data_IF_198905032604
#
_entry.id   IF_198905032604
#
_cell.length_a   1.000
_cell.length_b   1.000
_cell.length_c   1.000
_cell.angle_alpha   90.00
_cell.angle_beta   90.00
_cell.angle_gamma   90.00
#
_symmetry.space_group_name_H-M   'P 1'
#
loop_
_entity.id
_entity.type
_entity.pdbx_description
1 polymer ?
#
# COMPACT_ATOMS: atom_id res chain seq x y z
N UNK A 1 -96.69 15.75 2.30
CA UNK A 1 -96.17 16.32 1.13
C UNK A 1 -94.54 15.13 1.12
N UNK A 2 -94.87 13.82 -0.10
CA UNK A 2 -93.17 13.61 -0.71
C UNK A 2 -92.30 12.95 0.10
N UNK A 3 -92.32 12.00 -0.04
CA UNK A 3 -90.75 11.49 0.54
C UNK A 3 -89.52 11.28 -0.69
N UNK A 4 -88.04 10.87 -0.20
CA UNK A 4 -87.26 10.58 -0.50
C UNK A 4 -86.44 9.39 0.20
N UNK A 5 -85.82 8.44 0.22
CA UNK A 5 -84.60 7.68 0.85
C UNK A 5 -83.53 8.09 -0.21
N UNK A 6 -82.36 7.44 0.49
CA UNK A 6 -80.71 6.72 0.08
C UNK A 6 -80.43 6.29 1.17
N UNK A 7 -80.32 5.23 2.03
CA UNK A 7 -79.62 4.54 1.48
C UNK A 7 -77.44 4.91 1.89
N UNK A 8 -77.13 4.37 2.98
CA UNK A 8 -75.57 3.82 3.37
C UNK A 8 -74.03 4.11 2.63
N UNK A 9 -73.68 3.95 3.21
CA UNK A 9 -72.19 3.16 3.35
C UNK A 9 -71.39 3.10 4.61
N UNK A 10 -71.35 1.94 5.54
CA UNK A 10 -70.23 1.81 6.09
C UNK A 10 -69.18 1.46 5.21
N UNK A 11 -67.64 2.35 5.54
CA UNK A 11 -66.68 1.87 5.01
C UNK A 11 -65.98 1.23 6.15
N UNK A 12 -65.52 -0.21 6.23
CA UNK A 12 -64.65 -0.77 6.85
C UNK A 12 -63.14 -0.48 6.33
N UNK A 13 -62.75 0.36 7.19
CA UNK A 13 -61.34 0.77 6.74
C UNK A 13 -60.34 -0.71 7.12
N UNK A 14 -60.17 -1.30 5.95
CA UNK A 14 -59.19 -2.75 6.07
C UNK A 14 -58.20 -1.91 6.28
N UNK A 15 -56.99 -1.66 7.52
CA UNK A 15 -55.70 -1.65 7.42
C UNK A 15 -54.62 -2.86 6.58
N UNK A 16 -54.47 -2.25 5.33
CA UNK A 16 -53.30 -3.41 4.42
C UNK A 16 -52.07 -2.89 4.96
N UNK A 17 -51.85 -3.84 5.76
CA UNK A 17 -50.26 -3.36 6.45
C UNK A 17 -49.20 -3.49 4.61
N UNK A 18 -49.00 -2.02 4.35
CA UNK A 18 -47.73 -2.15 3.23
C UNK A 18 -46.64 -2.49 4.39
N UNK A 19 -46.62 -3.58 3.48
CA UNK A 19 -45.04 -4.75 3.46
C UNK A 19 -43.79 -3.50 2.91
N UNK A 20 -42.99 -3.15 4.28
CA UNK A 20 -41.46 -2.67 4.09
C UNK A 20 -40.42 -3.56 2.49
N UNK A 21 -40.75 -2.73 1.52
CA UNK A 21 -39.90 -3.43 0.26
C UNK A 21 -38.90 -3.58 1.42
N UNK A 22 -37.47 -4.82 0.70
CA UNK A 22 -36.42 -4.90 0.96
C UNK A 22 -35.65 -3.74 0.27
N UNK A 23 -35.13 -2.57 0.65
CA UNK A 23 -34.42 -1.71 -0.19
C UNK A 23 -32.79 -2.38 -1.06
N UNK A 24 -33.32 -3.41 -1.81
CA UNK A 24 -32.21 -3.69 -2.87
C UNK A 24 -30.84 -2.87 -2.47
N UNK A 25 -30.00 -3.12 -2.05
CA UNK A 25 -29.00 -2.61 -1.99
C UNK A 25 -27.99 -2.03 -3.58
N UNK A 26 -28.52 -0.77 -3.66
CA UNK A 26 -27.58 -0.23 -4.78
C UNK A 26 -26.14 -0.76 -4.84
N UNK A 27 -25.19 -1.18 -5.90
CA UNK A 27 -24.21 -1.10 -6.07
C UNK A 27 -23.36 -0.19 -5.06
N UNK A 28 -22.62 -0.58 -4.08
CA UNK A 28 -21.42 0.31 -4.13
C UNK A 28 -20.67 0.82 -5.09
N UNK A 29 -21.17 2.41 -5.27
CA UNK A 29 -20.47 2.88 -6.68
C UNK A 29 -18.85 2.56 -6.44
N UNK A 30 -18.30 2.43 -6.83
CA UNK A 30 -17.05 1.65 -6.46
C UNK A 30 -16.02 3.15 -6.93
N UNK A 31 -15.48 3.80 -5.56
CA UNK A 31 -15.38 5.14 -5.36
C UNK A 31 -13.90 4.81 -6.06
N UNK A 32 -13.30 5.25 -7.22
CA UNK A 32 -11.74 5.06 -7.36
C UNK A 32 -10.70 5.64 -7.13
N UNK A 33 -11.17 6.76 -6.06
CA UNK A 33 -9.95 7.14 -4.87
C UNK A 33 -10.10 5.83 -3.64
N UNK A 34 -10.68 5.26 -3.64
CA UNK A 34 -10.57 3.91 -2.74
C UNK A 34 -9.71 2.84 -3.18
N UNK A 35 -9.31 2.95 -4.44
CA UNK A 35 -8.60 1.83 -5.75
C UNK A 35 -6.89 2.23 -4.93
N UNK A 36 -6.64 3.44 -5.06
CA UNK A 36 -5.23 4.06 -4.68
C UNK A 36 -4.85 3.92 -3.58
N UNK A 37 -5.90 3.57 -2.74
CA UNK A 37 -5.64 4.02 -0.77
C UNK A 37 -5.81 2.31 -0.50
N UNK A 38 -6.50 1.28 -1.23
CA UNK A 38 -6.58 0.01 -0.89
C UNK A 38 -5.51 -0.51 -1.00
N UNK A 39 -5.00 -0.33 -2.61
CA UNK A 39 -3.56 -0.61 -2.94
C UNK A 39 -2.34 -0.13 -2.13
N UNK A 40 -2.54 0.85 -1.79
CA UNK A 40 -1.74 1.80 -0.71
C UNK A 40 -1.86 0.94 0.68
N UNK A 41 -2.50 0.56 0.96
CA UNK A 41 -3.01 -0.31 2.38
C UNK A 41 -1.96 -1.64 2.31
N UNK A 42 -1.90 -2.55 0.94
CA UNK A 42 -1.22 -3.25 0.95
C UNK A 42 0.66 -3.38 1.25
N UNK A 43 1.10 -2.35 0.61
CA UNK A 43 2.13 -1.20 1.08
C UNK A 43 2.23 -1.50 2.63
N UNK A 44 1.07 -0.47 3.17
CA UNK A 44 1.07 -0.38 4.34
C UNK A 44 1.16 -1.66 5.55
N UNK A 45 0.45 -3.00 5.07
CA UNK A 45 0.59 -4.21 5.61
C UNK A 45 1.55 -4.72 5.69
N UNK A 46 2.47 -4.79 4.52
CA UNK A 46 4.34 -5.31 4.87
C UNK A 46 4.72 -4.66 5.73
N UNK A 47 4.54 -3.24 5.46
CA UNK A 47 5.41 -2.23 6.53
C UNK A 47 5.31 -2.47 7.94
N UNK A 48 4.02 -2.93 8.15
CA UNK A 48 3.67 -3.14 9.56
C UNK A 48 4.24 -4.78 9.85
N UNK A 49 4.27 -5.48 8.91
CA UNK A 49 4.89 -6.52 9.65
C UNK A 49 6.67 -6.61 9.69
N UNK A 50 7.09 -5.36 8.45
CA UNK A 50 8.03 -4.79 9.21
C UNK A 50 8.47 -4.54 10.46
N UNK A 51 7.65 -3.84 11.21
CA UNK A 51 7.67 -3.11 12.70
C UNK A 51 7.23 -4.59 13.40
N UNK A 52 6.47 -4.93 13.33
CA UNK A 52 6.52 -6.40 14.17
C UNK A 52 7.26 -7.08 14.36
N UNK A 53 8.39 -7.71 13.19
CA UNK A 53 9.67 -7.95 13.36
C UNK A 53 10.58 -7.45 13.80
N UNK A 54 10.57 -6.47 14.05
CA UNK A 54 11.65 -5.38 14.40
C UNK A 54 11.21 -5.49 16.26
N UNK A 55 10.30 -5.82 16.45
CA UNK A 55 9.64 -5.66 18.10
C UNK A 55 9.39 -7.14 18.80
N UNK A 56 9.74 -8.23 17.77
CA UNK A 56 9.13 -9.09 18.48
C UNK A 56 10.57 -10.19 18.70
N UNK A 57 11.10 -10.68 19.23
CA UNK A 57 12.31 -11.86 19.16
C UNK A 57 11.70 -13.13 18.40
N UNK A 58 12.65 -13.59 17.57
CA UNK A 58 12.08 -14.76 17.12
C UNK A 58 12.26 -16.02 17.52
N UNK A 59 11.60 -16.50 18.96
CA UNK A 59 11.68 -16.86 19.79
C UNK A 59 11.38 -18.80 19.81
N UNK A 60 10.43 -18.92 18.82
CA UNK A 60 10.36 -20.24 18.49
C UNK A 60 10.53 -20.54 16.81
N UNK A 61 10.48 -22.15 16.23
CA UNK A 61 10.03 -22.45 15.42
C UNK A 61 8.77 -21.37 14.07
N UNK A 62 8.06 -21.46 15.31
CA UNK A 62 6.32 -20.73 14.82
C UNK A 62 6.90 -19.43 14.83
N UNK A 63 7.20 -18.68 15.66
CA UNK A 63 7.54 -17.42 15.40
C UNK A 63 8.59 -17.05 14.07
N UNK A 64 9.33 -18.01 13.69
CA UNK A 64 10.13 -17.76 12.17
C UNK A 64 9.29 -18.39 11.12
N UNK A 65 8.48 -18.97 11.19
CA UNK A 65 7.55 -19.73 9.98
C UNK A 65 6.42 -18.33 9.98
N UNK A 66 5.65 -17.63 11.10
CA UNK A 66 4.94 -16.53 11.09
C UNK A 66 5.68 -15.34 9.93
N UNK A 67 6.75 -14.83 10.51
CA UNK A 67 7.64 -14.05 9.47
C UNK A 67 7.94 -14.61 8.73
N UNK A 68 8.38 -15.82 8.08
CA UNK A 68 8.71 -16.01 7.02
C UNK A 68 7.05 -15.54 6.04
N UNK A 69 6.27 -16.28 6.53
CA UNK A 69 4.91 -16.37 5.85
C UNK A 69 4.22 -14.47 5.94
N UNK A 70 4.38 -14.04 6.39
CA UNK A 70 4.08 -12.36 6.88
C UNK A 70 5.18 -11.18 5.87
N UNK A 71 6.04 -11.54 6.10
CA UNK A 71 7.33 -11.13 5.57
C UNK A 71 7.60 -11.46 3.74
N UNK A 72 7.85 -12.89 3.45
CA UNK A 72 8.07 -13.21 2.44
C UNK A 72 6.78 -13.46 1.68
N UNK A 73 5.47 -13.56 2.25
CA UNK A 73 4.39 -14.30 1.31
C UNK A 73 3.90 -12.66 0.30
N UNK A 74 4.37 -11.91 0.73
CA UNK A 74 3.72 -10.91 -0.27
C UNK A 74 3.87 -11.22 -2.00
N UNK A 75 2.63 -11.02 -2.74
CA UNK A 75 2.90 -11.08 -4.37
C UNK A 75 3.65 -9.95 -4.67
N UNK A 76 4.30 -9.94 -5.79
CA UNK A 76 4.95 -9.36 -5.93
C UNK A 76 4.55 -7.94 -6.92
N UNK A 77 3.96 -8.53 -7.61
CA UNK A 77 2.56 -7.56 -8.31
C UNK A 77 1.91 -6.36 -7.22
N UNK A 78 1.32 -6.97 -6.68
CA UNK A 78 0.34 -6.60 -5.43
C UNK A 78 1.46 -5.34 -4.66
N UNK A 79 2.79 -5.74 -4.18
CA UNK A 79 3.49 -5.11 -3.46
C UNK A 79 3.96 -3.82 -4.03
N UNK A 80 4.33 -4.20 -5.44
CA UNK A 80 4.60 -3.08 -6.25
C UNK A 80 3.64 -2.22 -6.15
N UNK A 81 2.25 -2.79 -6.87
CA UNK A 81 1.05 -1.76 -7.65
C UNK A 81 1.41 -1.21 -5.63
N UNK A 82 0.77 -1.32 -4.50
CA UNK A 82 0.88 -1.18 -3.19
C UNK A 82 1.85 -0.01 -2.77
N UNK A 83 3.05 -0.01 -3.63
CA UNK A 83 4.46 0.84 -3.07
C UNK A 83 4.18 2.52 -3.98
N UNK A 84 3.93 1.83 -4.87
CA UNK A 84 3.63 3.19 -5.82
C UNK A 84 2.13 3.83 -5.98
N UNK A 85 1.38 2.65 -5.38
CA UNK A 85 -0.10 3.77 -4.72
C UNK A 85 0.24 4.55 -3.80
N UNK A 86 1.02 3.85 -2.58
CA UNK A 86 1.29 4.80 -1.25
C UNK A 86 2.08 6.23 -1.96
N UNK A 87 3.52 5.57 -2.57
CA UNK A 87 3.63 6.55 -3.32
C UNK A 87 3.26 8.13 -4.17
N UNK A 88 1.95 7.72 -5.13
CA UNK A 88 1.41 8.62 -5.54
C UNK A 88 0.21 9.47 -4.05
N UNK A 89 -0.37 8.78 -3.12
CA UNK A 89 -0.84 9.56 -2.04
C UNK A 89 0.20 10.12 -1.65
N UNK A 90 1.29 9.98 -1.37
CA UNK A 90 2.41 11.47 -0.57
C UNK A 90 2.76 12.38 -1.62
N UNK A 91 3.08 11.98 -3.20
CA UNK A 91 3.02 13.59 -3.95
C UNK A 91 1.68 13.84 -4.86
N UNK A 92 0.56 13.79 -4.32
CA UNK A 92 -0.65 14.32 -4.52
C UNK A 92 -0.89 15.39 -2.87
N UNK A 93 -0.04 14.82 -1.94
CA UNK A 93 -0.04 16.55 -0.80
C UNK A 93 0.75 17.67 -1.27
N UNK A 94 1.08 17.88 -2.20
CA UNK A 94 2.42 19.07 -2.88
C UNK A 94 0.95 19.62 -3.27
N UNK A 95 1.30 21.29 -2.53
CA UNK A 95 0.19 22.04 -2.87
C UNK A 95 -0.05 22.24 -4.14
N UNK A 96 1.27 22.76 -4.69
CA UNK A 96 1.41 23.64 -6.19
C UNK A 96 0.58 22.28 -7.06
N UNK A 97 1.21 21.45 -6.94
CA UNK A 97 1.00 20.19 -7.77
C UNK A 97 -0.36 20.02 -7.96
N UNK A 98 -1.17 19.93 -6.60
CA UNK A 98 -2.51 19.76 -6.61
C UNK A 98 -3.27 21.06 -7.30
N UNK A 99 -3.00 21.73 -6.84
CA UNK A 99 -3.57 23.51 -7.73
C UNK A 99 -3.29 23.05 -9.16
N UNK A 100 -2.46 22.82 -9.28
CA UNK A 100 -2.16 22.73 -11.02
C UNK A 100 -2.60 21.92 -11.72
N UNK A 101 -3.22 20.43 -11.01
CA UNK A 101 -4.08 19.47 -11.71
C UNK A 101 -5.64 20.13 -11.22
N UNK A 102 -5.92 20.44 -10.37
CA UNK A 102 -7.58 21.21 -10.26
C UNK A 102 -7.46 22.24 -11.40
N UNK A 103 -6.92 23.29 -11.44
CA UNK A 103 -6.43 24.36 -12.27
C UNK A 103 -6.58 23.93 -14.02
N UNK A 104 -6.04 22.67 -14.29
CA UNK A 104 -6.58 22.20 -15.68
C UNK A 104 -7.86 21.30 -15.76
N UNK A 105 -8.10 20.54 -14.96
CA UNK A 105 -9.29 20.14 -14.76
C UNK A 105 -10.52 20.81 -14.89
N UNK A 106 -10.83 22.08 -14.12
CA UNK A 106 -11.95 23.00 -14.08
C UNK A 106 -11.80 23.64 -14.72
N UNK A 107 -10.82 24.42 -15.72
CA UNK A 107 -10.47 25.24 -16.88
C UNK A 107 -10.53 24.79 -18.70
N UNK A 108 -9.96 23.12 -18.68
CA UNK A 108 -10.16 22.53 -19.84
C UNK A 108 -11.38 21.56 -20.09
N UNK A 109 -11.97 21.45 -18.46
CA UNK A 109 -12.61 20.13 -18.39
C UNK A 109 -12.10 18.52 -17.85
N UNK A 110 -12.68 17.88 -16.82
CA UNK A 110 -12.62 16.23 -16.23
C UNK A 110 -11.69 15.63 -17.82
N UNK A 111 -12.24 15.59 -18.79
CA UNK A 111 -12.00 14.95 -19.91
C UNK A 111 -11.15 15.24 -20.21
N UNK A 112 -10.21 16.50 -21.24
CA UNK A 112 -9.40 16.99 -21.48
C UNK A 112 -8.24 16.39 -20.58
N UNK A 113 -8.17 16.66 -19.37
CA UNK A 113 -7.40 16.16 -18.28
C UNK A 113 -6.71 14.68 -18.40
N UNK A 114 -8.13 13.67 -18.59
CA UNK A 114 -7.98 12.37 -18.78
C UNK A 114 -7.46 11.99 -19.94
N UNK A 115 -7.65 12.87 -21.16
CA UNK A 115 -7.10 12.57 -22.36
C UNK A 115 -5.63 13.01 -22.37
N UNK A 116 -5.09 13.33 -21.91
CA UNK A 116 -3.50 14.34 -21.61
C UNK A 116 -3.07 13.04 -21.31
N UNK A 117 -3.70 12.72 -19.79
CA UNK A 117 -2.87 11.48 -18.75
C UNK A 117 -2.78 10.04 -19.66
N UNK A 118 -3.91 9.64 -20.52
CA UNK A 118 -4.06 8.34 -21.57
C UNK A 118 -2.97 8.63 -22.48
N UNK A 119 -3.27 9.72 -23.18
CA UNK A 119 -1.96 9.77 -24.18
C UNK A 119 -0.82 9.81 -23.63
N UNK A 120 -0.18 10.40 -22.94
CA UNK A 120 1.10 10.84 -22.08
C UNK A 120 1.24 10.69 -20.52
N UNK A 121 1.87 9.41 -20.48
CA UNK A 121 2.19 9.23 -18.77
C UNK A 121 3.13 9.96 -17.64
N UNK A 122 3.64 11.11 -18.89
CA UNK A 122 4.58 12.56 -18.46
C UNK A 122 3.42 13.23 -18.22
N UNK A 123 2.20 13.34 -18.99
CA UNK A 123 1.94 14.68 -18.66
C UNK A 123 1.26 15.40 -16.86
N UNK A 124 1.24 14.69 -16.28
CA UNK A 124 1.15 14.70 -15.12
C UNK A 124 2.36 15.41 -14.43
N UNK A 125 3.86 14.82 -14.90
CA UNK A 125 4.93 15.52 -13.97
C UNK A 125 5.84 16.88 -14.38
N UNK A 126 4.64 17.12 -16.33
CA UNK A 126 5.08 18.64 -16.35
C UNK A 126 4.14 19.81 -15.89
N UNK A 127 2.63 19.16 -14.97
CA UNK A 127 2.75 20.39 -14.42
C UNK A 127 3.34 21.13 -13.55
N UNK A 128 2.96 22.34 -13.28
CA UNK A 128 3.43 22.94 -12.03
C UNK A 128 3.66 22.12 -10.85
N UNK A 129 4.38 22.25 -9.47
CA UNK A 129 4.87 21.22 -8.84
C UNK A 129 5.04 19.89 -8.96
N UNK A 130 4.66 19.06 -10.21
CA UNK A 130 4.87 17.94 -10.41
C UNK A 130 6.56 17.27 -10.08
N UNK A 131 7.56 17.73 -10.20
CA UNK A 131 8.89 17.42 -9.98
C UNK A 131 8.99 17.58 -8.69
N UNK A 132 8.42 18.38 -7.73
CA UNK A 132 8.56 18.62 -6.41
C UNK A 132 7.46 17.35 -5.75
N UNK A 133 6.51 16.79 -5.99
CA UNK A 133 5.37 16.42 -6.03
C UNK A 133 6.25 14.93 -5.90
N UNK A 134 6.74 14.06 -6.92
CA UNK A 134 7.66 13.08 -7.20
C UNK A 134 9.22 13.05 -5.79
N UNK A 135 9.53 14.47 -6.30
CA UNK A 135 10.51 14.54 -5.34
C UNK A 135 10.07 14.16 -3.79
N UNK A 136 8.80 14.20 -3.17
CA UNK A 136 8.41 14.19 -2.18
C UNK A 136 8.17 12.50 -1.70
N UNK A 137 7.76 11.80 -3.02
CA UNK A 137 7.64 10.38 -2.69
C UNK A 137 8.86 9.82 -2.89
N UNK A 138 10.18 10.22 -3.67
CA UNK A 138 11.05 9.73 -3.68
C UNK A 138 11.72 9.91 -2.09
N UNK A 139 11.77 11.00 -1.53
CA UNK A 139 12.24 11.09 -0.19
C UNK A 139 11.75 10.10 0.78
N UNK A 140 10.63 9.78 0.62
CA UNK A 140 9.39 8.67 1.40
C UNK A 140 10.27 7.74 1.34
N UNK A 141 10.25 6.69 -0.23
CA UNK A 141 10.74 5.60 -0.69
C UNK A 141 12.37 5.41 0.14
N UNK A 142 13.42 6.86 -0.06
CA UNK A 142 14.49 6.58 0.54
C UNK A 142 14.28 5.81 2.14
N UNK A 143 13.47 6.54 2.77
CA UNK A 143 13.52 6.56 4.26
C UNK A 143 13.15 4.91 4.33
N UNK A 144 12.04 4.62 3.53
CA UNK A 144 11.66 3.19 3.75
C UNK A 144 12.38 2.33 3.10
N UNK A 145 13.22 2.54 2.28
CA UNK A 145 14.41 1.45 2.07
C UNK A 145 15.64 1.38 2.86
N UNK A 146 15.80 2.59 3.90
CA UNK A 146 16.41 2.60 4.71
C UNK A 146 16.45 1.49 6.07
N UNK A 147 15.20 1.84 6.34
CA UNK A 147 14.38 1.28 7.17
C UNK A 147 14.11 0.23 7.18
N UNK A 148 14.05 -0.83 5.96
CA UNK A 148 14.00 -1.51 5.20
C UNK A 148 15.35 -2.87 5.47
N UNK A 149 16.69 -2.07 4.92
CA UNK A 149 18.02 -2.11 5.36
C UNK A 149 18.15 -2.51 6.96
N UNK A 150 17.85 -1.68 7.69
CA UNK A 150 17.92 -2.00 9.21
C UNK A 150 16.95 -2.89 9.35
N UNK A 151 15.86 -3.02 9.00
CA UNK A 151 14.87 -4.40 9.48
C UNK A 151 15.69 -5.72 9.58
N UNK A 152 16.42 -5.37 7.64
CA UNK A 152 17.16 -7.19 7.65
C UNK A 152 18.02 -6.94 8.15
N UNK A 153 19.34 -5.70 8.98
CA UNK A 153 20.30 -6.11 9.19
C UNK A 153 19.58 -6.44 10.70
N UNK A 154 18.80 -6.50 11.70
CA UNK A 154 18.34 -6.81 12.88
C UNK A 154 17.78 -8.50 12.63
N UNK A 155 16.96 -8.77 11.80
CA UNK A 155 16.79 -9.66 11.26
C UNK A 155 17.51 -11.01 11.76
N UNK A 156 18.76 -10.38 10.69
CA UNK A 156 19.97 -10.99 10.29
C UNK A 156 20.84 -11.50 11.74
N UNK A 157 21.05 -10.59 12.37
CA UNK A 157 21.73 -10.37 14.06
C UNK A 157 20.99 -11.76 14.72
N UNK A 158 19.67 -11.34 14.51
CA UNK A 158 18.93 -12.83 15.59
C UNK A 158 19.21 -14.24 14.65
N UNK A 159 19.32 -14.17 13.73
CA UNK A 159 19.49 -15.43 12.81
C UNK A 159 21.02 -16.06 13.39
N UNK A 160 22.15 -14.76 13.37
CA UNK A 160 23.17 -15.18 14.21
C UNK A 160 23.04 -15.73 15.86
N UNK A 161 22.40 -14.92 16.48
CA UNK A 161 22.18 -14.96 17.87
C UNK A 161 21.52 -16.62 17.99
N UNK A 162 20.35 -17.24 17.01
CA UNK A 162 20.07 -18.10 17.36
C UNK A 162 20.80 -19.46 17.56
N UNK A 163 22.14 -19.41 16.73
CA UNK A 163 23.56 -20.09 16.53
C UNK A 163 23.43 -20.42 17.71
N UNK A 164 23.14 -19.86 18.98
CA UNK A 164 23.64 -20.24 20.22
C UNK A 164 22.61 -21.30 20.97
N UNK A 165 20.92 -21.21 20.50
CA UNK A 165 19.86 -21.90 20.51
C UNK A 165 19.88 -23.16 20.40
N UNK A 166 19.69 -24.32 21.33
CA UNK A 166 19.72 -25.93 20.95
C UNK A 166 18.35 -26.03 20.20
N UNK A 167 17.49 -25.34 20.52
CA UNK A 167 16.19 -25.48 19.41
C UNK A 167 16.29 -25.25 18.27
N UNK A 168 17.13 -24.25 17.91
CA UNK A 168 17.45 -23.17 16.51
C UNK A 168 18.18 -24.17 15.41
N UNK A 169 18.86 -24.93 16.64
CA UNK A 169 20.30 -25.91 15.54
C UNK A 169 19.09 -26.72 14.74
N UNK A 170 18.23 -27.55 15.50
CA UNK A 170 17.45 -28.23 15.09
C UNK A 170 16.76 -28.08 13.11
N UNK A 171 17.34 -29.38 12.81
CA UNK A 171 16.81 -29.62 11.16
C UNK A 171 15.57 -28.83 11.25
N UNK A 172 15.28 -28.36 9.62
CA UNK A 172 14.04 -28.15 9.71
C UNK A 172 13.20 -29.04 9.15
N UNK A 173 13.43 -30.62 8.36
CA UNK A 173 13.33 -31.33 8.32
C UNK A 173 12.86 -31.11 6.71
N UNK A 174 11.29 -30.75 6.40
CA UNK A 174 11.40 -30.72 4.79
C UNK A 174 11.28 -29.07 4.20
N UNK A 175 12.51 -28.25 4.30
CA UNK A 175 12.64 -27.13 3.65
C UNK A 175 12.37 -26.58 2.42
N UNK A 176 12.69 -28.06 1.61
CA UNK A 176 11.54 -27.90 0.36
C UNK A 176 9.74 -27.89 0.29
N UNK A 177 9.42 -28.16 1.16
CA UNK A 177 7.91 -28.19 1.79
C UNK A 177 7.55 -27.18 2.03
N UNK A 178 8.77 -26.28 2.71
CA UNK A 178 8.14 -24.91 3.24
C UNK A 178 8.71 -23.55 2.14
N UNK A 179 9.09 -23.87 1.09
CA UNK A 179 9.61 -22.61 -0.26
C UNK A 179 8.42 -23.17 -0.59
N UNK A 180 7.96 -24.52 -1.27
CA UNK A 180 6.85 -24.68 -1.51
C UNK A 180 5.64 -23.78 -1.57
N UNK A 181 5.33 -23.91 0.19
CA UNK A 181 4.24 -23.30 0.72
C UNK A 181 4.58 -22.10 0.88
N UNK A 182 5.28 -20.81 0.74
CA UNK A 182 5.95 -19.91 0.42
C UNK A 182 5.59 -19.51 -0.87
N UNK A 183 6.35 -20.17 -2.10
CA UNK A 183 5.36 -19.78 -3.34
C UNK A 183 3.59 -19.81 -3.32
N UNK A 184 3.61 -20.26 -3.17
CA UNK A 184 1.76 -20.45 -2.75
C UNK A 184 0.95 -19.69 -2.62
N UNK A 185 1.63 -18.87 -0.88
CA UNK A 185 1.46 -17.68 -0.37
C UNK A 185 1.87 -16.74 -1.27
N UNK A 186 2.68 -16.60 -1.73
CA UNK A 186 3.56 -15.60 -2.70
C UNK A 186 2.16 -15.40 -4.01
N UNK A 187 2.00 -16.39 -4.46
CA UNK A 187 1.01 -16.26 -5.53
C UNK A 187 -0.06 -16.14 -5.22
N UNK A 188 -0.60 -16.03 -3.84
CA UNK A 188 -1.91 -15.98 -3.64
C UNK A 188 -1.62 -14.73 -3.25
N UNK A 189 -1.18 -13.99 -2.29
CA UNK A 189 -0.67 -12.55 -2.24
C UNK A 189 -1.51 -12.54 -0.37
N UNK A 190 -1.04 -11.41 -0.17
CA UNK A 190 -1.34 -11.30 1.52
C UNK A 190 -2.65 -10.03 1.12
N UNK A 191 -3.56 -10.07 1.55
CA UNK A 191 -4.92 -9.08 1.47
C UNK A 191 -4.36 -7.78 2.38
N UNK A 192 -4.37 -6.54 2.39
CA UNK A 192 -4.23 -5.61 2.87
C UNK A 192 -5.35 -5.75 4.30
N UNK A 193 -4.59 -5.59 5.63
CA UNK A 193 -5.31 -5.41 6.61
C UNK A 193 -6.07 -4.35 6.64
N UNK A 194 -7.25 -5.01 7.29
CA UNK A 194 -8.72 -4.12 7.56
C UNK A 194 -8.49 -2.82 8.19
N UNK A 195 -7.84 -2.62 9.36
CA UNK A 195 -7.01 -1.68 10.18
C UNK A 195 -6.67 -0.65 9.65
N UNK A 196 -5.76 -1.39 8.28
CA UNK A 196 -4.86 -0.38 6.92
C UNK A 196 -5.62 -0.11 5.90
N UNK A 197 -6.85 -0.48 5.44
CA UNK A 197 -7.50 -0.10 4.65
C UNK A 197 -8.48 0.88 5.06
N UNK A 198 -9.05 1.00 6.21
CA UNK A 198 -9.82 2.18 6.53
C UNK A 198 -8.58 3.42 7.17
N UNK A 199 -7.61 3.21 7.04
CA UNK A 199 -6.88 4.24 7.94
C UNK A 199 -6.35 4.89 6.84
N UNK A 200 -5.93 4.55 5.64
CA UNK A 200 -5.72 4.78 4.41
C UNK A 200 -7.36 5.06 3.71
N UNK A 201 -8.03 5.03 3.86
CA UNK A 201 -9.60 5.73 3.36
C UNK A 201 -10.09 6.92 4.46
N UNK A 202 -9.05 7.19 5.35
CA UNK A 202 -9.38 8.03 6.57
C UNK A 202 -9.21 9.59 5.81
N UNK A 203 -9.83 10.71 6.58
CA UNK A 203 -9.96 11.92 5.53
C UNK A 203 -8.02 12.52 6.25
N UNK A 204 -7.90 12.01 7.17
CA UNK A 204 -6.96 12.51 8.01
C UNK A 204 -5.54 11.99 7.76
N UNK A 205 -5.31 10.97 6.99
CA UNK A 205 -4.23 10.06 6.31
C UNK A 205 -3.25 11.56 5.41
N UNK A 206 -3.60 12.22 4.52
CA UNK A 206 -3.12 13.20 4.38
C UNK A 206 -2.11 14.28 5.13
N UNK A 207 -2.37 14.45 6.56
CA UNK A 207 -2.01 15.40 7.18
C UNK A 207 -0.43 14.23 7.44
N UNK A 208 -0.83 12.90 7.79
CA UNK A 208 0.48 12.18 7.80
C UNK A 208 1.47 11.86 7.20
N UNK A 209 1.06 11.67 5.56
CA UNK A 209 1.68 11.56 4.50
C UNK A 209 2.41 12.89 4.38
N UNK A 210 2.17 13.77 4.58
CA UNK A 210 3.37 14.76 4.34
C UNK A 210 4.64 14.75 5.21
N UNK A 211 4.12 13.93 6.02
CA UNK A 211 5.59 13.21 6.98
C UNK A 211 6.53 12.84 6.48
N UNK A 212 6.38 11.68 5.34
CA UNK A 212 6.83 10.60 4.75
C UNK A 212 8.19 11.07 4.53
N UNK A 213 9.33 10.51 4.90
CA UNK A 213 10.38 10.85 4.14
C UNK A 213 11.03 12.33 5.11
N UNK A 214 10.13 12.59 5.96
CA UNK A 214 11.13 14.25 6.59
C UNK A 214 12.24 13.66 7.18
N UNK A 215 13.16 14.22 6.75
CA UNK A 215 14.82 14.21 7.67
C UNK A 215 14.57 14.27 9.03
N UNK A 216 14.88 13.60 9.58
CA UNK A 216 15.40 13.97 10.79
C UNK A 216 13.51 13.50 12.23
N UNK A 217 12.32 13.07 10.95
CA UNK A 217 11.06 12.79 11.91
C UNK A 217 11.37 11.42 12.32
N UNK A 218 10.73 10.98 12.95
CA UNK A 218 10.01 9.27 13.21
C UNK A 218 9.82 8.72 11.78
N UNK A 219 9.86 7.06 11.88
CA UNK A 219 9.24 6.99 10.75
C UNK A 219 8.00 6.47 10.61
N UNK A 220 7.03 7.21 9.79
CA UNK A 220 5.83 7.13 9.54
C UNK A 220 5.27 5.33 10.25
N UNK A 221 5.82 4.40 10.01
CA UNK A 221 5.82 2.95 9.99
C UNK A 221 5.57 2.98 11.27
N UNK A 222 6.75 3.44 12.41
CA UNK A 222 7.21 3.17 13.77
C UNK A 222 6.40 2.74 14.61
N UNK A 223 4.73 3.29 14.26
CA UNK A 223 4.07 2.93 15.32
C UNK A 223 2.99 2.38 14.87
N UNK A 224 3.30 1.56 13.45
CA UNK A 224 2.03 0.73 12.70
C UNK A 224 2.31 -0.85 12.79
N UNK A 225 1.81 -1.14 13.90
CA UNK A 225 1.92 -3.15 13.86
C UNK A 225 0.67 -3.56 13.77
N UNK A 226 1.14 -4.52 13.03
CA UNK A 226 -0.21 -6.10 12.71
C UNK A 226 -1.09 -5.92 13.48
N UNK A 227 -0.85 -5.91 14.81
CA UNK A 227 -1.20 -6.78 15.68
C UNK A 227 -1.83 -5.40 16.43
N UNK A 228 -2.08 -4.57 16.40
CA UNK A 228 -3.57 -3.18 16.90
C UNK A 228 -4.94 -3.06 15.93
N UNK A 229 -5.47 -2.99 16.89
CA UNK A 229 -7.01 -2.93 16.54
C UNK A 229 -7.10 -1.78 15.74
N UNK A 230 -6.85 -0.36 16.36
CA UNK A 230 -6.63 0.43 15.79
C UNK A 230 -5.49 0.89 15.07
N UNK A 231 -4.57 1.66 14.21
CA UNK A 231 -3.91 2.37 13.36
C UNK A 231 -3.47 3.32 13.99
N UNK A 232 -2.03 4.03 14.39
CA UNK A 232 -1.61 5.91 15.17
C UNK A 232 -0.45 5.63 14.62
N UNK A 233 -0.99 7.10 13.98
CA UNK A 233 -0.05 7.54 13.14
C UNK A 233 0.76 8.70 14.23
N UNK A 234 1.84 9.11 14.05
CA UNK A 234 2.58 10.18 14.66
C UNK A 234 1.72 12.01 13.81
N UNK A 235 2.18 12.10 15.40
CA UNK A 235 1.20 13.45 14.51
C UNK A 235 2.16 14.51 14.05
N UNK A 236 1.58 15.37 13.03
CA UNK A 236 2.43 16.34 12.27
C UNK A 236 3.31 17.27 12.72
N UNK A 237 4.69 17.30 13.09
CA UNK A 237 5.23 17.99 13.40
C UNK A 237 5.87 18.98 12.17
N UNK A 238 5.61 19.78 12.33
CA UNK A 238 6.02 21.18 11.31
C UNK A 238 7.47 21.73 11.77
N UNK A 239 8.14 20.75 11.39
CA UNK A 239 10.12 21.15 11.66
C UNK A 239 10.14 21.93 10.46
N UNK A 240 10.96 23.30 10.33
CA UNK A 240 11.08 24.32 9.20
C UNK A 240 11.52 23.23 7.95
N UNK A 241 11.24 23.30 7.03
CA UNK A 241 11.37 22.44 5.75
C UNK A 241 12.79 22.43 5.27
N UNK A 242 13.75 21.64 5.53
CA UNK A 242 14.85 21.47 4.98
C UNK A 242 14.60 20.40 4.06
N UNK A 243 13.73 20.32 3.21
CA UNK A 243 13.50 19.45 2.11
C UNK A 243 14.94 18.75 1.22
N UNK A 244 15.30 17.58 1.50
CA UNK A 244 15.93 16.97 0.71
C UNK A 244 15.44 16.36 -0.78
N UNK A 245 15.75 17.42 -1.36
CA UNK A 245 15.06 16.95 -3.08
C UNK A 245 16.24 16.03 -3.32
N UNK A 246 15.15 15.01 -3.22
CA UNK A 246 15.35 13.79 -4.12
C UNK A 246 15.31 13.33 -5.63
N UNK A 247 15.98 13.22 -6.39
CA UNK A 247 15.62 12.99 -7.55
C UNK A 247 15.68 11.65 -8.65
N UNK A 248 14.80 11.48 -9.55
CA UNK A 248 14.75 10.42 -9.99
C UNK A 248 15.98 9.49 -10.57
N UNK A 249 16.25 8.41 -10.15
CA UNK A 249 17.46 7.98 -10.91
C UNK A 249 17.73 7.91 -12.56
N UNK A 250 18.18 8.30 -13.07
CA UNK A 250 18.38 8.33 -14.53
C UNK A 250 17.79 6.80 -15.50
N UNK A 251 17.03 6.85 -16.17
CA UNK A 251 16.28 5.48 -16.68
C UNK A 251 15.46 5.09 -15.72
N UNK A 252 14.84 5.83 -14.93
CA UNK A 252 13.94 5.36 -13.97
C UNK A 252 12.68 6.82 -14.28
N UNK A 253 12.55 7.57 -15.11
CA UNK A 253 11.85 8.33 -15.11
C UNK A 253 10.28 8.03 -15.45
N UNK A 254 10.01 6.79 -16.12
CA UNK A 254 8.84 6.14 -16.28
C UNK A 254 8.44 6.28 -14.95
N UNK A 255 8.98 5.58 -13.54
CA UNK A 255 8.14 5.73 -12.41
C UNK A 255 7.68 7.06 -11.63
N UNK A 256 8.35 8.15 -12.19
CA UNK A 256 8.54 9.30 -11.64
C UNK A 256 7.24 9.55 -12.27
N UNK A 257 6.86 9.32 -13.95
CA UNK A 257 5.42 10.31 -14.45
C UNK A 257 4.59 9.23 -14.10
N UNK A 258 4.88 7.70 -13.92
CA UNK A 258 3.83 7.17 -13.14
C UNK A 258 3.18 7.73 -11.65
N UNK A 259 3.96 7.82 -10.55
CA UNK A 259 3.51 8.35 -9.40
C UNK A 259 3.08 9.81 -9.52
N UNK A 260 3.21 10.74 -10.53
CA UNK A 260 2.85 12.08 -10.69
C UNK A 260 0.99 11.51 -11.51
N UNK A 261 0.94 10.71 -12.38
CA UNK A 261 -0.10 10.60 -12.95
C UNK A 261 -1.37 9.76 -11.91
N UNK A 262 -1.10 8.74 -11.14
CA UNK A 262 -1.55 8.32 -10.03
C UNK A 262 -2.27 9.44 -9.06
N UNK A 263 -0.93 10.30 -8.84
CA UNK A 263 -1.03 11.53 -7.81
C UNK A 263 -2.51 12.61 -8.38
N UNK A 264 -2.18 13.05 -9.45
CA UNK A 264 -3.36 13.13 -10.35
C UNK A 264 -4.63 12.76 -10.24
N UNK A 265 -4.82 11.60 -10.74
CA UNK A 265 -6.08 10.66 -10.29
C UNK A 265 -6.19 10.84 -8.72
N UNK A 266 -5.36 10.89 -7.78
CA UNK A 266 -6.32 11.09 -6.34
C UNK A 266 -6.29 12.20 -6.51
N UNK A 267 -6.08 13.73 -6.97
CA UNK A 267 -6.55 14.92 -6.86
C UNK A 267 -7.86 14.70 -7.21
N UNK A 268 -8.17 14.43 -8.67
CA UNK A 268 -9.64 14.35 -9.60
C UNK A 268 -10.29 14.01 -9.31
N UNK A 269 -10.22 12.51 -7.83
CA UNK A 269 -11.35 12.27 -6.84
C UNK A 269 -12.11 10.73 -8.18
N UNK A 270 -13.09 10.18 -7.45
CA UNK A 270 -13.60 8.74 -7.62
C UNK A 270 -13.95 8.71 -9.05
N UNK A 271 -14.02 9.75 -9.96
CA UNK A 271 -14.30 9.07 -11.40
C UNK A 271 -12.84 9.62 -12.06
N UNK A 272 -11.58 9.34 -11.74
CA UNK A 272 -10.84 9.99 -12.33
C UNK A 272 -9.87 9.13 -13.29
N UNK A 273 -10.32 7.84 -13.82
CA UNK A 273 -9.99 6.58 -13.95
C UNK A 273 -10.77 5.80 -14.54
N UNK A 274 -11.14 4.53 -15.18
CA UNK A 274 -11.38 3.51 -15.41
C UNK A 274 -10.46 2.63 -14.72
N UNK A 275 -11.39 1.63 -13.78
CA UNK A 275 -10.46 0.33 -13.71
C UNK A 275 -9.43 0.01 -14.55
N UNK A 276 -9.17 -0.01 -15.77
CA UNK A 276 -8.23 -0.32 -16.77
C UNK A 276 -7.28 0.22 -16.78
N UNK A 277 -7.51 1.42 -16.71
CA UNK A 277 -6.28 2.67 -16.57
C UNK A 277 -5.46 2.91 -15.39
N UNK A 278 -6.65 2.33 -13.96
CA UNK A 278 -6.02 2.80 -12.86
C UNK A 278 -5.08 1.27 -12.41
N UNK A 279 -5.39 0.29 -13.23
CA UNK A 279 -4.58 -1.15 -12.98
C UNK A 279 -3.46 -0.62 -13.33
N UNK A 280 -3.07 -0.28 -15.38
CA UNK A 280 -1.94 -0.02 -16.12
C UNK A 280 -1.20 0.83 -15.15
N UNK A 281 -2.21 2.20 -14.55
CA UNK A 281 -1.19 3.19 -14.05
C UNK A 281 -0.21 2.76 -12.65
N UNK A 282 -0.54 1.87 -11.55
CA UNK A 282 -0.27 1.24 -11.03
C UNK A 282 0.76 -0.27 -11.15
N UNK A 283 0.81 -0.74 -12.58
CA UNK A 283 1.28 -1.80 -12.93
C UNK A 283 2.99 -0.92 -13.19
N UNK A 284 3.97 -0.99 -12.46
CA UNK A 284 5.27 -0.59 -12.70
C UNK A 284 5.84 -1.85 -12.73
N UNK A 285 6.87 -2.28 -13.92
CA UNK A 285 7.37 -3.21 -14.80
C UNK A 285 8.61 -3.62 -14.07
N UNK A 286 9.55 -2.74 -13.72
CA UNK A 286 10.80 -3.01 -13.47
C UNK A 286 11.04 -3.63 -12.10
N UNK A 287 10.57 -2.51 -10.82
CA UNK A 287 10.34 -2.98 -9.58
C UNK A 287 9.76 -4.13 -9.06
N UNK A 288 8.09 -4.59 -9.72
CA UNK A 288 7.53 -5.76 -9.76
C UNK A 288 8.52 -6.97 -10.14
N UNK A 289 9.38 -6.75 -11.27
CA UNK A 289 10.55 -7.55 -11.59
C UNK A 289 11.41 -7.55 -10.84
N UNK A 290 11.50 -6.95 -10.16
CA UNK A 290 13.03 -6.94 -8.82
C UNK A 290 12.33 -7.43 -7.74
N UNK A 291 11.19 -7.31 -7.50
CA UNK A 291 10.20 -8.00 -6.21
C UNK A 291 10.30 -9.26 -6.55
N UNK A 292 9.97 -9.46 -7.86
CA UNK A 292 9.81 -11.34 -8.06
C UNK A 292 10.74 -11.73 -8.28
N UNK A 293 12.39 -11.15 -8.38
CA UNK A 293 13.29 -11.95 -8.40
C UNK A 293 13.99 -11.64 -6.91
N UNK A 294 13.38 -10.67 -5.74
CA UNK A 294 13.80 -11.15 -4.27
C UNK A 294 12.96 -12.13 -3.99
N UNK A 295 11.52 -12.50 -4.56
CA UNK A 295 10.95 -13.64 -4.21
C UNK A 295 11.67 -15.22 -4.49
N UNK A 296 11.74 -15.19 -5.80
CA UNK A 296 12.91 -16.33 -6.33
C UNK A 296 13.53 -16.56 -5.24
N UNK A 297 14.53 -15.48 -5.25
CA UNK A 297 16.30 -15.81 -4.09
C UNK A 297 15.49 -15.99 -2.66
N UNK A 298 14.29 -15.32 -2.18
CA UNK A 298 13.69 -15.86 -1.02
C UNK A 298 13.39 -17.85 -1.02
N UNK A 299 12.57 -18.14 -1.61
CA UNK A 299 12.48 -19.25 -2.05
C UNK A 299 13.62 -20.32 -2.22
N UNK A 300 14.71 -19.96 -2.94
CA UNK A 300 15.77 -20.94 -3.01
C UNK A 300 16.52 -20.79 -1.97
N UNK A 301 17.08 -19.73 -0.96
CA UNK A 301 17.37 -19.29 0.06
C UNK A 301 16.98 -20.61 1.30
N UNK A 302 15.09 -20.51 1.14
CA UNK A 302 14.34 -20.97 2.22
C UNK A 302 14.51 -22.87 2.01
N UNK A 303 14.53 -23.12 0.46
CA UNK A 303 14.77 -24.41 0.14
C UNK A 303 15.97 -25.39 0.53
N UNK A 304 16.87 -24.27 0.66
CA UNK A 304 18.77 -24.95 0.88
C UNK A 304 19.03 -24.54 2.47
N UNK A 305 18.07 -23.86 3.13
CA UNK A 305 18.06 -23.89 4.99
C UNK A 305 17.73 -25.73 5.02
N UNK A 306 19.03 -25.56 6.08
CA UNK A 306 19.01 -27.08 6.82
C UNK A 306 18.53 -26.66 8.44
N UNK A 307 18.88 -25.81 9.37
CA UNK A 307 18.82 -25.60 10.31
C UNK A 307 17.54 -24.59 10.69
N UNK A 308 16.94 -24.47 11.58
CA UNK A 308 15.98 -23.18 11.99
C UNK A 308 16.36 -22.18 12.24
N UNK A 309 17.60 -21.75 12.49
CA UNK A 309 18.17 -20.26 13.11
C UNK A 309 18.47 -19.54 11.27
N UNK A 310 18.88 -20.56 10.17
CA UNK A 310 19.02 -20.01 8.79
C UNK A 310 18.02 -19.54 8.30
N UNK A 311 16.71 -19.46 8.26
CA UNK A 311 15.41 -19.18 7.94
C UNK A 311 15.40 -17.54 7.68
N UNK A 312 15.69 -17.49 9.40
CA UNK A 312 15.69 -15.62 9.54
C UNK A 312 16.85 -15.16 8.88
N UNK A 313 17.82 -14.98 8.29
CA UNK A 313 18.83 -14.61 7.36
C UNK A 313 18.21 -14.84 5.87
N UNK A 314 17.33 -16.08 5.64
CA UNK A 314 16.73 -15.66 3.82
C UNK A 314 15.81 -14.44 4.45
N UNK A 315 14.96 -14.07 5.66
CA UNK A 315 14.04 -13.14 5.66
C UNK A 315 14.83 -12.29 5.66
N UNK A 316 15.49 -11.78 6.60
CA UNK A 316 16.86 -10.49 6.68
C UNK A 316 17.46 -10.32 4.91
N UNK A 317 17.34 -11.35 4.51
CA UNK A 317 18.51 -10.71 2.91
C UNK A 317 17.33 -10.38 1.94
N UNK A 318 16.62 -11.41 1.73
CA UNK A 318 15.49 -11.36 0.45
C UNK A 318 13.96 -10.38 0.68
N UNK A 319 13.35 -10.98 1.92
CA UNK A 319 12.02 -10.49 2.14
C UNK A 319 12.26 -8.95 2.60
N UNK A 320 13.51 -8.62 2.92
CA UNK A 320 13.60 -6.95 3.28
C UNK A 320 14.69 -6.22 2.98
N UNK A 321 16.34 -7.29 2.92
CA UNK A 321 17.12 -6.20 2.16
C UNK A 321 16.71 -5.86 0.84
N UNK A 322 16.38 -6.91 -0.19
CA UNK A 322 16.10 -6.86 -1.27
C UNK A 322 15.19 -6.35 -2.00
N UNK A 323 13.96 -6.27 -1.05
CA UNK A 323 12.89 -5.20 -1.45
C UNK A 323 12.93 -4.17 -1.30
N UNK A 324 14.03 -3.63 -0.02
CA UNK A 324 14.15 -1.90 0.05
C UNK A 324 15.10 -1.35 -0.68
N UNK A 325 16.22 -2.98 -1.94
CA UNK A 325 16.84 -2.48 -3.09
C UNK A 325 16.06 -1.91 -4.40
N UNK A 326 15.22 -2.85 -4.21
CA UNK A 326 14.06 -2.94 -5.48
C UNK A 326 13.29 -1.27 -4.97
N UNK A 327 13.03 -0.63 -4.16
CA UNK A 327 12.39 0.38 -4.03
C UNK A 327 13.49 1.73 -4.39
N UNK A 328 14.82 0.92 -3.62
CA UNK A 328 15.41 2.10 -3.46
C UNK A 328 16.07 2.23 -4.83
N UNK A 329 15.97 1.77 -5.72
CA UNK A 329 17.26 1.80 -6.80
C UNK A 329 16.32 2.64 -7.97
N UNK A 330 15.29 3.61 -7.43
CA UNK A 330 14.49 4.39 -8.40
C UNK A 330 15.38 5.99 -7.98
N UNK A 331 15.86 6.00 -7.05
CA UNK A 331 16.06 7.50 -6.17
C UNK A 331 17.52 7.40 -6.80
N UNK A 332 18.29 9.27 -6.78
CA UNK A 332 19.37 9.56 -6.63
C UNK A 332 19.80 10.53 -5.76
#
# INVERSE_FOLDING_TARGET
MNSIRTIGAIVIAMGMALGASAQEGQPEEKKTGDAISKSAAVYATYQSEVTDVKTKPLGSAGDIDNALNSLGGHNPDQLSQGWISYSALIASQDAEYRAAVRDIADFYGRDAMMNGLANDVRYARTLSGGDNAVSAALAATEADSRRLSSAAAFVKEQAYSLQASGWAKAKIGNSGAKATTLDKIQKAGIPASQPLVNAFSAADIDGVLVQAGVPGAPSLWDNVSGAASAVRFPVAVTSGLKLNRKRVKYGKEPIADQIATLAAFRVMGAEAATPAQMSSAMSERETRGCMNMANLNLQQCVAAANQQYEVPFCIGEHALADVGKCIGGVYQ
#
